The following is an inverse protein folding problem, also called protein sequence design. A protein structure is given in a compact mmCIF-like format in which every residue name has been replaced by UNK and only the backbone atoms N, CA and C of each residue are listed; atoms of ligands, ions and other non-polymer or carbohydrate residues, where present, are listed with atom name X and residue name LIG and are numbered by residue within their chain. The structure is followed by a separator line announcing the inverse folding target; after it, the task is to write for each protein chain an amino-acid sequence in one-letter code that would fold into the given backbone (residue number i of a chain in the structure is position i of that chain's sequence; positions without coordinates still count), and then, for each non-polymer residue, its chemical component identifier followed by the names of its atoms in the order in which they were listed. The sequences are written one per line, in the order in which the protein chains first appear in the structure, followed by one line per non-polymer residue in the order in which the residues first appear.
data_IF_986683738262
#
_entry.id   IF_986683738262
#
_cell.length_a   1.000
_cell.length_b   1.000
_cell.length_c   1.000
_cell.angle_alpha   90.00
_cell.angle_beta   90.00
_cell.angle_gamma   90.00
#
_symmetry.space_group_name_H-M   'P 1'
#
loop_
_entity.id
_entity.type
_entity.pdbx_description
1 polymer ?
#
# COMPACT_ATOMS: atom_id res chain seq x y z
N UNK A 1 -60.71 -7.56 26.29
CA UNK A 1 -59.97 -6.06 25.35
C UNK A 1 -58.47 -7.50 26.04
N UNK A 2 -57.84 -7.97 24.99
CA UNK A 2 -56.66 -8.66 25.78
C UNK A 2 -55.55 -8.36 24.71
N UNK A 3 -54.46 -7.49 25.76
CA UNK A 3 -52.96 -7.10 24.99
C UNK A 3 -52.68 -8.24 24.70
N UNK A 4 -51.46 -8.58 23.37
CA UNK A 4 -50.92 -9.45 22.95
C UNK A 4 -49.69 -8.69 23.04
N UNK A 5 -48.40 -8.82 23.87
CA UNK A 5 -47.21 -8.31 23.72
C UNK A 5 -46.60 -9.34 22.59
N UNK A 6 -46.10 -8.81 22.09
CA UNK A 6 -45.24 -8.74 20.52
C UNK A 6 -44.04 -8.44 20.35
N UNK A 7 -43.16 -9.48 21.64
CA UNK A 7 -41.34 -9.93 21.38
C UNK A 7 -40.96 -9.20 20.51
N UNK A 8 -40.32 -8.26 20.34
CA UNK A 8 -39.09 -8.14 19.35
C UNK A 8 -38.03 -8.72 19.78
N UNK A 9 -37.91 -10.11 18.58
CA UNK A 9 -36.55 -10.31 18.48
C UNK A 9 -35.27 -9.96 17.68
N UNK A 10 -34.55 -8.81 18.86
CA UNK A 10 -32.97 -8.85 18.56
C UNK A 10 -32.26 -9.56 17.76
N UNK A 11 -32.61 -9.05 16.88
CA UNK A 11 -31.25 -9.44 15.71
C UNK A 11 -29.44 -9.64 16.54
N UNK A 12 -28.79 -10.44 17.00
CA UNK A 12 -28.15 -10.54 17.44
C UNK A 12 -26.68 -10.28 16.29
N UNK A 13 -26.33 -9.33 16.07
CA UNK A 13 -25.29 -9.33 14.71
C UNK A 13 -23.92 -9.67 15.16
N UNK A 14 -23.67 -10.74 14.91
CA UNK A 14 -22.41 -10.82 15.87
C UNK A 14 -20.98 -10.40 15.63
N UNK A 15 -20.86 -9.66 16.53
CA UNK A 15 -19.56 -8.93 16.77
C UNK A 15 -18.55 -9.61 16.94
N UNK A 16 -17.55 -9.65 15.67
CA UNK A 16 -15.86 -11.00 15.83
C UNK A 16 -15.88 -9.73 17.07
N UNK A 17 -15.09 -10.46 17.81
CA UNK A 17 -13.99 -9.81 18.97
C UNK A 17 -13.29 -9.38 18.09
N UNK A 18 -12.68 -8.42 18.10
CA UNK A 18 -11.45 -7.25 17.23
C UNK A 18 -10.60 -7.99 18.41
N UNK A 19 -9.46 -9.15 17.62
CA UNK A 19 -8.63 -9.85 18.88
C UNK A 19 -7.40 -8.56 18.86
N UNK A 20 -7.41 -7.70 19.80
CA UNK A 20 -6.79 -6.83 20.17
C UNK A 20 -5.51 -7.71 20.94
N UNK A 21 -4.70 -8.27 19.70
CA UNK A 21 -3.32 -8.65 20.25
C UNK A 21 -2.52 -7.88 19.46
N UNK A 22 -1.54 -7.13 19.73
CA UNK A 22 -0.67 -6.17 19.19
C UNK A 22 0.41 -6.55 18.22
N UNK A 23 0.33 -8.16 18.65
CA UNK A 23 1.22 -8.74 17.64
C UNK A 23 0.83 -8.69 16.07
N UNK A 24 1.17 -7.44 15.01
CA UNK A 24 0.75 -7.65 13.56
C UNK A 24 1.60 -9.48 13.20
N UNK A 25 0.53 -10.18 12.30
CA UNK A 25 0.70 -11.43 11.75
C UNK A 25 2.03 -11.58 11.12
N UNK A 26 3.24 -11.88 11.54
CA UNK A 26 4.16 -12.02 10.61
C UNK A 26 4.31 -12.41 9.59
N UNK A 27 3.68 -13.16 9.30
CA UNK A 27 3.05 -14.02 7.63
C UNK A 27 2.72 -13.37 6.87
N UNK A 28 1.57 -12.08 7.17
CA UNK A 28 0.55 -11.54 6.47
C UNK A 28 1.60 -10.15 6.41
N UNK A 29 2.97 -9.73 6.96
CA UNK A 29 3.62 -8.66 6.41
C UNK A 29 5.26 -9.56 5.90
N UNK A 30 5.39 -10.87 5.98
CA UNK A 30 5.94 -11.13 5.16
C UNK A 30 6.03 -11.58 3.68
N UNK A 31 4.35 -11.89 3.32
CA UNK A 31 3.60 -11.97 2.33
C UNK A 31 3.38 -10.84 1.77
N UNK A 32 3.02 -9.77 2.27
CA UNK A 32 3.40 -8.03 1.68
C UNK A 32 4.35 -7.82 0.90
N UNK A 33 5.39 -7.98 2.08
CA UNK A 33 6.61 -7.54 1.30
C UNK A 33 7.02 -8.55 0.13
N UNK A 34 6.66 -9.88 0.03
CA UNK A 34 7.10 -10.88 -1.15
C UNK A 34 6.70 -10.09 -2.56
N UNK A 35 5.11 -10.33 -2.01
CA UNK A 35 4.32 -9.24 -3.15
C UNK A 35 4.84 -8.03 -3.97
N UNK A 36 5.28 -7.02 -2.82
CA UNK A 36 5.53 -6.18 -3.21
C UNK A 36 7.12 -5.95 -4.09
N UNK A 37 8.01 -6.71 -3.40
CA UNK A 37 9.05 -6.85 -3.93
C UNK A 37 8.92 -8.04 -5.52
N UNK A 38 8.39 -8.41 -5.54
CA UNK A 38 8.12 -9.22 -7.08
C UNK A 38 7.00 -8.26 -7.94
N UNK A 39 6.82 -6.97 -7.61
CA UNK A 39 5.72 -6.23 -8.51
C UNK A 39 5.02 -6.60 -8.48
N UNK A 40 3.83 -8.15 -7.79
CA UNK A 40 2.99 -8.69 -8.00
C UNK A 40 1.96 -7.82 -6.77
N UNK A 41 0.94 -7.10 -8.13
CA UNK A 41 -0.50 -6.38 -7.19
C UNK A 41 -1.18 -7.20 -6.02
N UNK A 42 -1.43 -6.79 -4.83
CA UNK A 42 -2.13 -7.18 -3.74
C UNK A 42 -3.31 -7.81 -4.11
N UNK A 43 -4.30 -7.35 -5.24
CA UNK A 43 -5.66 -7.44 -5.66
C UNK A 43 -5.39 -9.00 -6.11
N UNK A 44 -4.29 -9.52 -7.40
CA UNK A 44 -4.42 -10.94 -6.95
C UNK A 44 -4.41 -11.95 -6.18
N UNK A 45 -4.22 -11.70 -4.64
CA UNK A 45 -4.60 -12.82 -3.54
C UNK A 45 -6.14 -12.76 -3.45
N UNK A 46 -7.17 -12.05 -5.03
CA UNK A 46 -8.52 -11.71 -4.36
C UNK A 46 -8.85 -13.17 -5.61
N UNK A 47 -7.45 -13.43 -6.53
CA UNK A 47 -8.39 -14.72 -7.26
C UNK A 47 -8.32 -15.72 -6.53
N UNK A 48 -9.65 -16.64 -6.71
CA UNK A 48 -10.23 -18.33 -5.71
C UNK A 48 -8.94 -18.61 -6.39
N UNK A 49 -8.54 -19.29 -7.32
CA UNK A 49 -7.25 -20.46 -7.46
C UNK A 49 -6.06 -20.29 -6.29
N UNK A 50 -5.71 -18.61 -6.66
CA UNK A 50 -4.35 -18.72 -5.75
C UNK A 50 -5.13 -18.17 -4.43
N UNK A 51 -5.69 -17.33 -4.25
CA UNK A 51 -6.24 -17.80 -2.90
C UNK A 51 -6.57 -19.23 -1.76
N UNK A 52 -7.16 -19.82 -2.67
CA UNK A 52 -7.14 -21.23 -2.55
C UNK A 52 -6.10 -22.26 -2.19
N UNK A 53 -5.12 -22.13 -2.95
CA UNK A 53 -3.71 -22.86 -2.79
C UNK A 53 -3.07 -22.46 -1.63
N UNK A 54 -2.84 -20.82 -1.50
CA UNK A 54 -1.98 -20.69 -0.51
C UNK A 54 -2.87 -20.74 1.42
N UNK A 55 -4.64 -20.88 0.91
CA UNK A 55 -4.92 -21.37 2.10
C UNK A 55 -4.68 -22.69 2.48
N UNK A 56 -4.83 -23.72 1.14
CA UNK A 56 -4.68 -25.29 1.55
C UNK A 56 -3.11 -25.48 2.00
N UNK A 57 -2.22 -24.49 1.67
CA UNK A 57 -0.67 -25.23 2.47
C UNK A 57 -0.10 -24.17 3.11
N UNK A 58 -0.40 -23.00 3.60
CA UNK A 58 -0.53 -22.09 4.56
C UNK A 58 -1.49 -22.57 6.00
N UNK A 59 -2.64 -23.14 6.09
CA UNK A 59 -3.33 -23.29 6.52
C UNK A 59 -4.28 -21.90 7.53
N UNK A 60 -3.67 -20.63 6.82
CA UNK A 60 -4.35 -19.22 7.16
C UNK A 60 -5.15 -19.01 6.15
N UNK A 61 -6.19 -18.59 6.71
CA UNK A 61 -7.35 -17.82 5.73
C UNK A 61 -6.65 -16.53 5.39
N UNK A 62 -6.78 -16.73 3.66
CA UNK A 62 -6.33 -15.11 3.17
C UNK A 62 -6.84 -13.55 3.04
N UNK A 63 -6.53 -12.74 4.36
CA UNK A 63 -7.35 -11.66 4.08
C UNK A 63 -7.55 -11.00 2.88
N UNK A 64 -8.03 -9.61 2.29
CA UNK A 64 -8.81 -9.71 1.44
C UNK A 64 -7.62 -8.08 1.20
N UNK A 65 -7.59 -7.29 0.00
CA UNK A 65 -6.95 -6.66 -0.31
C UNK A 65 -6.67 -5.24 0.86
N UNK A 66 -7.77 -4.69 0.90
CA UNK A 66 -8.39 -3.84 2.05
C UNK A 66 -7.82 -3.60 3.18
N UNK A 67 -7.49 -5.03 3.75
CA UNK A 67 -7.20 -5.14 4.95
C UNK A 67 -5.56 -5.27 4.75
N UNK A 68 -4.84 -5.64 3.97
CA UNK A 68 -3.87 -6.25 3.86
C UNK A 68 -2.96 -4.96 3.84
N UNK A 69 -3.44 -3.79 2.55
CA UNK A 69 -3.25 -2.68 2.42
C UNK A 69 -3.30 -1.62 3.49
N UNK A 70 -4.23 -1.63 4.33
CA UNK A 70 -4.48 -0.81 5.32
C UNK A 70 -3.65 -1.15 6.63
N UNK A 71 -2.78 -2.26 6.97
CA UNK A 71 -2.77 -2.64 8.28
C UNK A 71 -0.98 -3.28 7.78
N UNK A 72 -0.77 -3.59 7.11
CA UNK A 72 0.94 -3.92 6.86
C UNK A 72 1.77 -3.29 5.72
N UNK A 73 1.23 -2.41 4.39
CA UNK A 73 1.89 -1.59 3.92
C UNK A 73 2.24 -0.31 4.13
N UNK A 74 1.44 0.54 5.09
CA UNK A 74 2.56 1.56 5.81
C UNK A 74 4.03 1.02 6.35
N UNK A 75 3.80 -0.05 6.93
CA UNK A 75 5.32 -0.52 8.07
C UNK A 75 6.32 -0.95 6.61
N UNK A 76 5.77 -1.68 5.77
CA UNK A 76 6.96 -1.64 4.33
C UNK A 76 7.22 -0.66 3.76
N UNK A 77 6.11 0.32 3.23
CA UNK A 77 6.53 1.33 2.22
C UNK A 77 7.73 2.50 3.46
N UNK A 78 7.28 2.64 5.14
CA UNK A 78 8.53 3.17 5.99
C UNK A 78 9.63 2.62 6.52
N UNK A 79 9.75 1.15 6.33
CA UNK A 79 10.87 0.41 6.43
C UNK A 79 11.80 0.32 5.05
N UNK A 80 11.05 0.43 3.91
CA UNK A 80 11.85 0.98 2.46
C UNK A 80 12.25 2.14 2.18
N UNK A 81 11.35 2.92 2.66
CA UNK A 81 12.21 4.73 2.76
C UNK A 81 12.96 4.83 3.41
N UNK A 82 12.89 4.45 4.95
CA UNK A 82 14.33 4.57 4.92
C UNK A 82 15.64 3.93 5.06
N UNK A 83 15.56 2.39 4.45
CA UNK A 83 16.43 2.17 3.50
C UNK A 83 17.05 2.90 2.48
N UNK A 84 15.87 3.47 1.83
CA UNK A 84 16.56 4.77 0.65
C UNK A 84 17.19 6.05 1.36
N UNK A 85 16.55 6.32 2.65
CA UNK A 85 17.23 7.29 3.28
C UNK A 85 18.89 6.86 3.63
N UNK A 86 18.87 6.44 4.17
CA UNK A 86 19.96 5.32 4.86
C UNK A 86 21.23 5.26 3.99
N UNK A 87 20.68 5.30 2.29
CA UNK A 87 21.49 4.58 1.50
C UNK A 87 22.06 6.21 1.19
N UNK A 88 21.56 7.32 0.63
CA UNK A 88 21.37 8.64 0.15
C UNK A 88 22.19 9.77 1.05
N UNK A 89 21.97 9.54 2.55
CA UNK A 89 21.52 10.60 3.27
C UNK A 89 23.52 11.27 3.54
N UNK A 90 24.47 10.41 3.50
CA UNK A 90 25.81 10.76 3.01
C UNK A 90 26.29 11.27 1.98
N UNK A 91 25.51 11.16 1.06
CA UNK A 91 25.83 11.99 -0.21
C UNK A 91 25.41 12.95 -0.50
N UNK A 92 26.16 13.61 -1.44
CA UNK A 92 25.57 14.91 -2.53
C UNK A 92 24.50 13.80 -3.08
N UNK A 93 23.38 14.60 -3.35
CA UNK A 93 21.99 14.13 -4.17
C UNK A 93 21.83 15.29 -5.14
N UNK A 94 21.17 14.67 -6.30
CA UNK A 94 20.43 15.14 -7.24
C UNK A 94 18.92 14.63 -7.37
N UNK A 95 18.19 15.61 -7.55
CA UNK A 95 16.85 15.63 -7.49
C UNK A 95 16.33 15.38 -9.13
N UNK A 96 15.71 14.69 -9.26
CA UNK A 96 14.90 14.92 -10.97
C UNK A 96 13.23 15.04 -10.26
N UNK A 97 12.02 16.00 -10.81
CA UNK A 97 11.00 16.21 -11.40
C UNK A 97 10.65 16.06 -12.24
N UNK A 98 9.79 15.29 -13.01
CA UNK A 98 9.88 14.47 -14.36
C UNK A 98 7.91 15.01 -14.00
N UNK A 99 7.28 15.79 -15.14
CA UNK A 99 6.11 15.45 -15.56
C UNK A 99 5.47 14.77 -16.68
N UNK A 100 4.80 13.91 -16.44
CA UNK A 100 5.00 13.57 -18.06
C UNK A 100 3.08 13.60 -17.71
N UNK A 101 2.30 13.76 -18.68
CA UNK A 101 1.05 14.08 -19.27
C UNK A 101 0.55 13.12 -20.03
N UNK A 102 -0.71 12.19 -19.44
CA UNK A 102 -1.25 11.14 -20.26
C UNK A 102 -1.94 11.77 -21.49
N UNK A 103 -2.22 10.70 -22.49
CA UNK A 103 -3.42 11.21 -23.84
C UNK A 103 -4.73 12.00 -23.40
N UNK A 104 -5.19 11.41 -22.21
CA UNK A 104 -6.51 12.06 -21.34
C UNK A 104 -6.00 13.26 -20.90
N UNK A 105 -4.96 13.71 -20.56
CA UNK A 105 -4.59 15.02 -20.14
C UNK A 105 -4.69 14.69 -18.56
N UNK A 106 -4.17 13.76 -18.02
CA UNK A 106 -3.35 13.40 -16.55
C UNK A 106 -2.37 13.34 -16.35
N UNK A 107 -1.24 14.55 -15.47
CA UNK A 107 -0.60 14.96 -16.02
C UNK A 107 -0.08 14.48 -14.13
N UNK A 108 1.13 13.77 -14.07
CA UNK A 108 1.95 13.18 -12.81
C UNK A 108 3.14 13.52 -12.75
N UNK A 109 3.71 14.26 -11.52
CA UNK A 109 5.04 14.37 -11.11
C UNK A 109 5.52 13.13 -10.77
N UNK A 110 6.55 12.63 -11.14
CA UNK A 110 7.59 12.09 -10.75
C UNK A 110 8.90 12.53 -9.89
N UNK A 111 8.87 12.40 -8.19
CA UNK A 111 10.27 12.83 -7.99
C UNK A 111 11.18 11.64 -7.77
N UNK A 112 12.53 11.49 -8.63
CA UNK A 112 13.37 10.96 -7.96
C UNK A 112 14.63 11.02 -7.90
N UNK A 113 15.52 10.38 -6.65
CA UNK A 113 16.84 10.79 -5.84
C UNK A 113 17.67 9.56 -6.37
N UNK A 114 18.95 10.56 -6.69
CA UNK A 114 19.90 9.53 -6.91
C UNK A 114 20.96 10.55 -6.23
N UNK A 115 22.51 9.35 -6.13
CA UNK A 115 23.36 9.83 -5.35
C UNK A 115 23.96 10.33 -6.74
N UNK A 116 24.78 11.78 -6.42
CA UNK A 116 25.44 12.36 -7.24
C UNK A 116 26.97 12.06 -7.02
N UNK A 117 27.07 11.00 -7.58
CA UNK A 117 28.59 10.13 -7.53
C UNK A 117 28.90 10.22 -9.27
N UNK A 118 30.24 10.16 -8.85
CA UNK A 118 31.05 10.36 -10.56
C UNK A 118 30.86 8.86 -11.23
N UNK A 119 29.98 7.98 -10.85
CA UNK A 119 29.42 7.01 -11.46
C UNK A 119 28.52 6.36 -11.31
N UNK A 120 27.67 5.73 -12.57
CA UNK A 120 26.64 4.94 -12.27
C UNK A 120 25.79 4.60 -10.89
N UNK A 121 24.89 5.05 -10.20
CA UNK A 121 24.08 4.92 -9.15
C UNK A 121 22.77 4.62 -9.08
N UNK A 122 22.33 3.68 -8.07
CA UNK A 122 20.59 3.32 -7.59
C UNK A 122 20.23 4.56 -7.45
N UNK A 123 19.49 5.05 -8.38
CA UNK A 123 17.97 6.09 -8.51
C UNK A 123 16.63 5.47 -7.82
N UNK A 124 16.18 6.11 -7.19
CA UNK A 124 15.02 5.84 -6.45
C UNK A 124 13.76 6.77 -6.60
N UNK A 125 12.40 6.33 -7.39
CA UNK A 125 11.33 6.59 -7.26
C UNK A 125 10.72 7.38 -5.61
N UNK A 126 10.58 8.23 -5.66
CA UNK A 126 10.13 8.72 -4.08
C UNK A 126 8.84 9.08 -3.51
N UNK A 127 8.65 9.75 -4.65
CA UNK A 127 7.33 10.14 -4.62
C UNK A 127 6.76 10.47 -6.45
N UNK A 128 5.52 10.26 -6.19
CA UNK A 128 4.62 10.10 -7.79
C UNK A 128 3.16 10.57 -6.97
N UNK A 129 2.85 11.98 -8.00
CA UNK A 129 1.48 12.88 -7.82
C UNK A 129 0.64 13.16 -8.73
N UNK A 130 -0.26 12.71 -9.07
CA UNK A 130 -0.93 13.21 -9.67
C UNK A 130 -1.07 15.24 -10.12
N UNK A 131 -0.87 15.57 -10.97
CA UNK A 131 -1.14 17.34 -11.14
C UNK A 131 -2.99 17.96 -11.43
N UNK A 132 -3.19 18.34 -10.57
CA UNK A 132 -4.78 19.31 -10.63
C UNK A 132 -3.99 20.10 -11.98
N UNK A 133 -4.77 19.86 -12.79
CA UNK A 133 -4.66 21.25 -13.86
C UNK A 133 -4.01 22.69 -13.32
N UNK A 134 -3.47 23.20 -13.19
CA UNK A 134 -3.09 24.73 -12.50
C UNK A 134 -2.70 25.54 -13.90
N UNK A 135 -3.47 26.36 -13.87
CA UNK A 135 -3.68 27.56 -14.76
C UNK A 135 -1.90 28.33 -14.82
N UNK A 136 -1.45 28.01 -16.22
CA UNK A 136 0.32 28.52 -16.46
C UNK A 136 0.14 29.88 -16.45
N UNK A 137 -0.21 30.66 -14.74
CA UNK A 137 0.61 31.71 -14.84
C UNK A 137 1.87 31.34 -14.57
N UNK A 138 2.78 31.62 -15.32
CA UNK A 138 4.23 32.04 -14.79
C UNK A 138 4.20 33.27 -14.62
N UNK A 139 4.81 33.49 -13.76
CA UNK A 139 5.33 34.29 -12.70
C UNK A 139 6.52 35.05 -13.77
N UNK A 140 6.35 35.66 -14.11
CA UNK A 140 7.06 36.78 -15.08
C UNK A 140 8.06 37.72 -14.02
#
# INVERSE_FOLDING_TARGET
MQWHYEGTKKKKHLLIPSQNSNSKNVFFEDSCNVFVAVNIPLHKLGNHVLKSFLEKHTGKSILDESTLRKNYIPNIYKSVMNQIICDVVNNSVYIIVEEITDPRGLAIANLIIDKLYGTLSKSYLVSCKELKSTYYETIC
#
